data_IF_739685775316
#
_entry.id   IF_739685775316
#
_cell.length_a   1.000
_cell.length_b   1.000
_cell.length_c   1.000
_cell.angle_alpha   90.00
_cell.angle_beta   90.00
_cell.angle_gamma   90.00
#
_symmetry.space_group_name_H-M   'P 1'
#
loop_
_entity.id
_entity.type
_entity.pdbx_description
1 polymer ?
#
# COMPACT_ATOMS: atom_id res chain seq x y z
N UNK A 1 -31.68 -38.76 -13.49
CA UNK A 1 -30.37 -38.03 -13.81
C UNK A 1 -30.50 -36.75 -14.39
N UNK A 2 -30.10 -35.70 -13.71
CA UNK A 2 -29.97 -34.35 -14.14
C UNK A 2 -28.93 -33.96 -14.07
N UNK A 3 -27.28 -34.42 -14.63
CA UNK A 3 -26.26 -34.01 -14.38
C UNK A 3 -25.97 -31.59 -14.38
N UNK A 4 -26.21 -31.03 -13.02
CA UNK A 4 -25.97 -29.78 -13.29
C UNK A 4 -24.71 -29.67 -13.33
N UNK A 5 -24.67 -29.65 -14.52
CA UNK A 5 -23.21 -28.75 -15.27
C UNK A 5 -22.93 -27.57 -14.72
N UNK A 6 -22.66 -26.84 -13.15
CA UNK A 6 -22.20 -25.60 -13.53
C UNK A 6 -21.24 -24.92 -13.88
N UNK A 7 -22.00 -23.96 -15.19
CA UNK A 7 -21.00 -23.07 -16.62
C UNK A 7 -19.83 -23.21 -15.59
N UNK A 8 -18.76 -22.83 -15.91
CA UNK A 8 -17.65 -22.06 -15.85
C UNK A 8 -18.02 -20.60 -16.07
N UNK A 9 -18.53 -19.91 -15.71
CA UNK A 9 -18.39 -18.77 -15.87
C UNK A 9 -16.70 -17.99 -16.59
N UNK A 10 -17.26 -17.90 -17.99
CA UNK A 10 -15.79 -17.84 -18.84
C UNK A 10 -15.12 -16.45 -18.07
N UNK A 11 -13.96 -16.41 -17.47
CA UNK A 11 -13.09 -15.23 -16.93
C UNK A 11 -12.73 -14.61 -18.03
N UNK A 12 -13.95 -13.11 -17.77
CA UNK A 12 -13.52 -12.07 -18.77
C UNK A 12 -11.79 -11.50 -18.91
N UNK A 13 -11.09 -11.88 -19.00
CA UNK A 13 -9.78 -11.51 -19.49
C UNK A 13 -9.36 -10.04 -19.86
N UNK A 14 -8.87 -9.62 -18.75
CA UNK A 14 -8.76 -7.80 -18.50
C UNK A 14 -7.59 -7.61 -20.24
N UNK A 15 -8.39 -6.61 -21.01
CA UNK A 15 -7.72 -6.25 -22.24
C UNK A 15 -6.93 -5.08 -21.67
N UNK A 16 -5.81 -4.83 -22.99
CA UNK A 16 -4.74 -3.86 -22.82
C UNK A 16 -5.41 -2.25 -22.59
N UNK A 17 -6.53 -2.28 -23.19
CA UNK A 17 -6.98 -0.62 -22.85
C UNK A 17 -7.95 -0.70 -21.17
N UNK A 18 -8.48 -2.32 -21.17
CA UNK A 18 -8.74 -1.92 -19.99
C UNK A 18 -7.45 -1.47 -18.46
N UNK A 19 -6.71 -2.00 -19.06
CA UNK A 19 -5.53 -2.03 -18.07
C UNK A 19 -4.98 -0.92 -18.25
N UNK A 20 -4.55 -0.29 -19.08
CA UNK A 20 -4.50 1.10 -19.07
C UNK A 20 -4.66 2.06 -18.43
N UNK A 21 -6.40 1.89 -18.73
CA UNK A 21 -7.36 3.10 -17.42
C UNK A 21 -7.07 2.36 -16.16
N UNK A 22 -7.11 1.06 -15.94
CA UNK A 22 -6.74 0.97 -14.38
C UNK A 22 -5.61 1.48 -13.87
N UNK A 23 -4.25 1.24 -14.48
CA UNK A 23 -2.82 1.89 -14.20
C UNK A 23 -2.92 3.16 -14.14
N UNK A 24 -3.26 3.75 -14.83
CA UNK A 24 -3.69 5.10 -14.69
C UNK A 24 -4.50 5.81 -13.63
N UNK A 25 -5.33 5.05 -13.52
CA UNK A 25 -6.53 5.41 -12.54
C UNK A 25 -5.74 4.83 -10.59
N UNK A 26 -5.13 3.98 -10.52
CA UNK A 26 -4.81 3.51 -8.98
C UNK A 26 -3.10 3.52 -9.25
N UNK A 27 -2.51 3.78 -10.47
CA UNK A 27 -1.07 3.56 -10.39
C UNK A 27 0.03 4.62 -8.90
N UNK A 28 -0.60 6.19 -9.04
CA UNK A 28 -0.51 7.56 -8.03
C UNK A 28 -0.86 6.39 -6.33
N UNK A 29 -2.05 5.52 -6.19
CA UNK A 29 -2.39 5.55 -5.21
C UNK A 29 -1.93 4.37 -4.33
N UNK A 30 -1.23 3.81 -5.65
CA UNK A 30 -0.49 2.42 -4.90
C UNK A 30 0.89 2.54 -4.62
N UNK A 31 1.48 3.74 -5.50
CA UNK A 31 2.52 4.21 -5.15
C UNK A 31 2.70 4.67 -3.37
N UNK A 32 1.84 6.01 -3.07
CA UNK A 32 1.49 6.39 -2.26
C UNK A 32 0.84 5.37 -1.39
N UNK A 33 0.47 4.29 -1.47
CA UNK A 33 0.60 3.40 0.08
C UNK A 33 1.80 2.84 0.23
N UNK A 34 2.90 2.19 -0.72
CA UNK A 34 3.50 2.01 -0.62
C UNK A 34 4.51 2.87 -0.01
N UNK A 35 4.83 4.24 -0.49
CA UNK A 35 5.40 5.26 0.40
C UNK A 35 5.21 5.50 2.02
N UNK A 36 3.95 5.94 2.50
CA UNK A 36 3.51 5.87 3.55
C UNK A 36 3.90 4.48 4.45
N UNK A 37 3.87 3.01 3.50
CA UNK A 37 4.40 1.93 4.63
C UNK A 37 5.89 2.20 4.80
N UNK A 38 6.33 2.46 3.76
CA UNK A 38 8.52 1.95 3.95
C UNK A 38 9.22 3.22 4.30
N UNK A 39 8.57 5.00 3.69
CA UNK A 39 9.17 6.11 3.58
C UNK A 39 10.06 5.90 2.86
N UNK A 40 10.01 5.42 1.89
CA UNK A 40 11.47 5.25 0.64
C UNK A 40 10.74 5.54 -0.62
N UNK A 41 10.90 6.56 -1.56
CA UNK A 41 9.81 7.06 -2.31
C UNK A 41 10.25 6.50 -4.14
N UNK A 42 11.54 5.62 -4.23
CA UNK A 42 12.48 5.16 -4.97
C UNK A 42 11.46 3.59 -4.67
N UNK A 43 12.33 3.02 -3.76
CA UNK A 43 11.33 1.92 -3.38
C UNK A 43 9.50 1.71 -3.85
N UNK A 44 9.38 2.56 -3.30
CA UNK A 44 7.85 2.85 -3.55
C UNK A 44 7.45 3.00 -4.44
N UNK A 45 8.25 3.29 -6.02
CA UNK A 45 7.95 3.69 -7.44
C UNK A 45 8.71 1.73 -7.49
N UNK A 46 9.35 1.00 -7.20
CA UNK A 46 9.77 0.21 -8.05
C UNK A 46 8.93 -0.95 -7.92
N UNK A 47 8.56 -0.91 -6.60
CA UNK A 47 6.95 -1.97 -6.09
C UNK A 47 5.92 -1.74 -6.57
N UNK A 48 5.72 -0.40 -6.67
CA UNK A 48 4.39 -0.22 -7.81
C UNK A 48 4.56 -0.54 -8.86
N UNK A 49 5.53 -0.22 -9.71
CA UNK A 49 5.75 -1.03 -10.93
C UNK A 49 5.57 -2.43 -11.12
N UNK A 50 6.40 -3.03 -10.35
CA UNK A 50 6.68 -4.68 -10.26
C UNK A 50 5.13 -4.98 -9.87
N UNK A 51 4.26 -4.47 -9.09
CA UNK A 51 3.09 -5.08 -8.74
C UNK A 51 1.80 -4.75 -9.82
N UNK A 52 2.03 -3.35 -10.97
CA UNK A 52 1.37 -3.95 -11.81
C UNK A 52 1.44 -4.50 -12.97
N UNK A 53 2.78 -4.86 -13.35
CA UNK A 53 3.64 -5.73 -14.34
C UNK A 53 3.02 -7.75 -13.50
N UNK A 54 3.01 -7.54 -12.65
CA UNK A 54 2.30 -8.77 -11.77
C UNK A 54 0.94 -8.89 -12.14
N UNK A 55 0.26 -7.91 -11.99
CA UNK A 55 -1.23 -7.80 -12.00
C UNK A 55 -1.02 -8.13 -13.56
N UNK A 56 -0.38 -7.66 -14.58
CA UNK A 56 -0.31 -8.19 -15.85
C UNK A 56 -0.22 -9.12 -16.26
N UNK A 57 0.80 -9.92 -15.48
CA UNK A 57 1.14 -11.45 -15.58
C UNK A 57 -0.05 -12.27 -15.57
N UNK A 58 -0.50 -11.96 -14.84
CA UNK A 58 -1.77 -13.09 -14.16
C UNK A 58 -3.07 -12.51 -14.63
N UNK A 59 -3.09 -11.77 -15.31
CA UNK A 59 -4.74 -11.10 -15.44
C UNK A 59 -5.34 -11.84 -16.15
N UNK A 60 -5.33 -12.93 -16.87
CA UNK A 60 -6.02 -14.47 -16.98
C UNK A 60 -6.69 -15.02 -15.97
N UNK A 61 -6.50 -14.82 -14.83
CA UNK A 61 -6.72 -15.50 -13.30
C UNK A 61 -7.33 -14.70 -12.47
N UNK A 62 -7.59 -13.54 -13.05
CA UNK A 62 -7.97 -12.51 -11.70
C UNK A 62 -9.44 -12.35 -12.16
N UNK A 63 -10.39 -11.77 -11.14
CA UNK A 63 -11.64 -11.47 -11.36
C UNK A 63 -11.69 -9.79 -11.76
N UNK A 64 -11.94 -9.31 -12.74
CA UNK A 64 -12.06 -8.09 -13.09
C UNK A 64 -12.87 -7.21 -11.31
N UNK A 65 -13.91 -7.81 -10.89
CA UNK A 65 -14.32 -7.14 -10.05
C UNK A 65 -12.79 -6.79 -8.85
N UNK A 66 -12.21 -7.44 -8.84
CA UNK A 66 -11.27 -8.05 -8.03
C UNK A 66 -9.68 -7.04 -7.93
N UNK A 67 -10.02 -6.75 -8.87
CA UNK A 67 -8.53 -6.36 -9.25
C UNK A 67 -8.09 -4.80 -8.59
N UNK A 68 -8.31 -4.62 -7.98
CA UNK A 68 -8.01 -3.03 -7.22
C UNK A 68 -7.38 -3.72 -5.74
N UNK A 69 -8.52 -4.75 -5.42
CA UNK A 69 -7.72 -5.42 -4.14
C UNK A 69 -6.53 -6.21 -4.16
N UNK A 70 -6.18 -6.52 -5.47
CA UNK A 70 -5.09 -7.50 -5.44
C UNK A 70 -4.47 -6.82 -5.99
N UNK A 71 -3.90 -6.06 -6.53
CA UNK A 71 -3.30 -5.16 -7.19
C UNK A 71 -2.75 -4.68 -5.71
N UNK A 72 -2.74 -4.08 -4.76
CA UNK A 72 -2.56 -3.80 -3.12
C UNK A 72 -2.44 -5.32 -2.70
N UNK A 73 -2.90 -6.19 -2.50
CA UNK A 73 -1.97 -7.38 -2.35
C UNK A 73 -0.79 -7.62 -2.57
N UNK A 74 -0.50 -7.71 -3.63
CA UNK A 74 0.71 -7.80 -4.82
C UNK A 74 1.66 -6.64 -4.24
N UNK A 75 1.13 -5.60 -4.29
CA UNK A 75 2.07 -4.54 -3.95
C UNK A 75 3.05 -4.70 -1.99
N UNK A 76 1.75 -4.79 -1.74
CA UNK A 76 2.20 -5.19 0.18
C UNK A 76 2.77 -6.28 -0.08
N UNK A 77 2.84 -7.69 -0.44
CA UNK A 77 3.41 -8.63 -0.56
C UNK A 77 4.93 -8.47 -1.13
N UNK A 78 4.96 -7.72 -2.16
CA UNK A 78 6.41 -7.47 -2.88
C UNK A 78 7.10 -6.17 -2.09
N UNK A 79 6.65 -5.46 -1.22
CA UNK A 79 7.27 -4.10 -0.18
C UNK A 79 7.72 -5.34 0.96
N UNK A 80 7.30 -6.04 1.77
CA UNK A 80 7.38 -6.93 2.46
C UNK A 80 8.19 -7.68 2.29
N UNK A 81 8.62 -8.50 0.96
CA UNK A 81 10.00 -9.33 0.45
C UNK A 81 10.82 -8.79 0.26
N UNK A 82 10.98 -7.36 -0.59
CA UNK A 82 12.59 -6.41 -0.33
C UNK A 82 12.77 -5.80 0.64
N UNK A 83 11.68 -5.16 1.87
CA UNK A 83 12.03 -5.16 2.90
C UNK A 83 12.86 -6.43 4.08
N UNK A 84 12.38 -7.73 3.80
CA UNK A 84 13.28 -8.66 4.42
C UNK A 84 14.64 -8.66 3.74
N UNK A 85 14.41 -8.78 2.24
CA UNK A 85 15.74 -8.65 1.77
C UNK A 85 16.85 -7.60 2.06
N UNK A 86 16.22 -6.73 2.29
CA UNK A 86 17.33 -5.73 2.67
C UNK A 86 17.59 -5.85 4.51
N UNK A 87 17.01 -6.40 5.13
CA UNK A 87 17.28 -6.43 6.24
C UNK A 87 18.41 -7.68 6.47
N UNK A 88 18.17 -8.67 5.73
CA UNK A 88 19.43 -9.70 5.50
C UNK A 88 20.04 -8.97 5.22
N UNK A 89 20.41 -8.49 4.32
CA UNK A 89 21.76 -7.74 3.10
C UNK A 89 22.25 -7.17 4.48
N UNK A 90 21.30 -6.13 5.17
CA UNK A 90 22.45 -5.32 5.85
C UNK A 90 22.70 -6.37 7.33
N UNK A 91 21.88 -7.44 7.70
CA UNK A 91 22.74 -8.17 8.64
C UNK A 91 24.13 -9.15 8.17
N UNK A 92 23.88 -9.66 6.82
CA UNK A 92 25.66 -10.00 6.30
C UNK A 92 26.67 -8.75 5.71
N UNK A 93 26.38 -7.73 5.75
CA UNK A 93 27.36 -6.38 5.48
C UNK A 93 27.40 -5.87 6.66
N UNK A 94 26.90 -5.74 7.82
CA UNK A 94 27.33 -5.21 8.71
C UNK A 94 28.59 -4.58 8.65
N UNK A 95 28.85 -4.27 7.84
CA UNK A 95 30.35 -3.03 7.85
C UNK A 95 30.02 -2.23 6.91
N UNK A 96 30.01 -0.61 6.98
CA UNK A 96 29.74 0.66 6.58
C UNK A 96 29.08 0.77 5.97
N UNK A 97 28.17 1.90 6.18
CA UNK A 97 28.45 3.48 6.37
C UNK A 97 27.44 3.80 5.41
N UNK A 98 27.31 4.91 5.86
CA UNK A 98 27.42 6.09 5.42
C UNK A 98 25.96 6.64 4.39
N UNK A 99 25.05 7.85 5.43
CA UNK A 99 24.12 8.59 4.37
C UNK A 99 24.62 9.57 3.77
N UNK A 100 23.97 9.74 2.41
CA UNK A 100 24.29 11.23 1.98
C UNK A 100 22.80 11.09 0.80
N UNK A 101 22.17 11.87 0.82
CA UNK A 101 22.29 13.32 0.67
C UNK A 101 21.43 13.87 -0.90
N UNK A 102 20.74 14.82 -1.12
CA UNK A 102 20.69 15.95 -1.00
C UNK A 102 19.76 16.78 -1.72
N UNK A 103 19.16 18.27 -1.12
CA UNK A 103 19.27 18.76 -2.01
C UNK A 103 18.41 20.02 -1.65
N UNK A 104 18.13 20.69 -1.65
CA UNK A 104 17.79 22.57 -1.66
C UNK A 104 16.52 23.30 -2.26
N UNK A 105 16.24 24.29 -2.39
CA UNK A 105 16.51 25.19 -1.48
C UNK A 105 14.93 25.27 -0.40
N UNK A 106 14.39 26.29 0.03
CA UNK A 106 13.24 26.60 1.29
C UNK A 106 11.97 26.38 1.19
N UNK A 107 11.00 26.66 -0.15
CA UNK A 107 10.09 26.20 -0.55
C UNK A 107 10.00 24.04 -0.22
N UNK A 108 11.08 23.77 -0.68
CA UNK A 108 11.02 21.81 -0.72
C UNK A 108 11.35 21.60 0.65
N UNK A 109 12.20 22.56 1.54
CA UNK A 109 12.01 22.37 2.83
C UNK A 109 11.21 22.36 3.87
N UNK A 110 10.25 23.18 3.55
CA UNK A 110 8.69 23.03 4.08
C UNK A 110 8.28 21.70 4.17
N UNK A 111 7.85 21.94 2.85
CA UNK A 111 7.48 20.54 1.95
C UNK A 111 8.33 19.37 3.07
N UNK A 112 9.30 19.15 2.48
CA UNK A 112 9.88 18.38 3.47
C UNK A 112 9.52 17.96 4.45
N UNK A 113 9.80 18.90 5.36
CA UNK A 113 9.51 19.06 7.22
C UNK A 113 8.10 18.35 7.49
N UNK A 114 7.00 18.81 5.90
CA UNK A 114 6.03 18.37 6.84
C UNK A 114 5.52 17.17 6.26
N UNK A 115 6.18 16.46 5.51
CA UNK A 115 6.11 15.04 4.90
C UNK A 115 7.16 14.43 5.63
N UNK A 116 8.04 15.06 6.51
CA UNK A 116 8.89 13.80 7.70
C UNK A 116 7.87 13.97 8.82
N UNK A 117 7.05 14.92 9.10
CA UNK A 117 6.78 14.90 10.00
C UNK A 117 5.12 14.29 10.13
N UNK A 118 4.81 14.19 8.85
CA UNK A 118 3.67 13.30 8.79
C UNK A 118 4.19 11.86 8.47
N UNK A 119 5.25 11.59 8.22
CA UNK A 119 5.73 10.12 8.23
C UNK A 119 6.33 9.87 9.57
N UNK A 120 6.87 10.64 10.14
CA UNK A 120 7.16 10.30 11.65
C UNK A 120 5.66 9.93 12.72
N UNK A 121 4.67 10.56 12.41
CA UNK A 121 3.36 10.25 12.78
C UNK A 121 2.90 9.20 12.61
N UNK A 122 3.10 8.53 10.92
CA UNK A 122 2.55 7.37 10.48
C UNK A 122 3.01 6.54 11.06
N UNK A 123 5.04 6.46 11.12
CA UNK A 123 5.64 5.52 11.75
C UNK A 123 5.15 4.97 13.46
N UNK A 124 4.65 5.81 14.24
CA UNK A 124 4.21 5.80 15.37
C UNK A 124 2.98 4.86 15.37
N UNK A 125 2.22 4.37 14.18
CA UNK A 125 0.73 4.39 14.48
C UNK A 125 1.13 2.60 14.14
N UNK A 126 0.91 1.54 15.09
CA UNK A 126 1.16 0.60 14.55
C UNK A 126 0.53 -0.16 12.83
N UNK A 127 1.60 -1.48 12.75
CA UNK A 127 1.03 -2.01 11.26
C UNK A 127 -0.17 -1.74 10.77
N UNK A 128 -1.00 -2.87 11.72
CA UNK A 128 -2.15 -3.29 11.27
C UNK A 128 -3.34 -1.98 11.60
N UNK A 129 -2.98 -1.10 11.98
CA UNK A 129 -4.03 0.19 12.61
C UNK A 129 -3.22 1.41 11.39
N UNK A 130 -2.36 1.47 10.89
CA UNK A 130 -1.84 2.43 9.60
C UNK A 130 -2.26 1.57 8.76
N UNK A 131 -1.98 0.30 8.31
CA UNK A 131 -3.05 -0.09 7.15
C UNK A 131 -3.88 0.20 6.97
N UNK A 132 -5.13 0.45 7.75
CA UNK A 132 -6.34 0.70 7.92
C UNK A 132 -6.81 2.00 7.85
N UNK A 133 -5.63 2.76 8.00
CA UNK A 133 -6.25 4.17 8.21
C UNK A 133 -5.48 4.70 6.87
N UNK A 134 -4.42 3.98 6.40
CA UNK A 134 -4.37 4.86 4.80
C UNK A 134 -4.98 4.21 3.56
N UNK A 135 -5.74 2.45 3.90
CA UNK A 135 -6.64 2.04 3.36
C UNK A 135 -7.98 3.05 3.08
N UNK A 136 -8.27 3.24 4.00
CA UNK A 136 -9.63 4.44 4.18
C UNK A 136 -9.25 5.81 3.62
N UNK A 137 -7.87 6.48 3.86
CA UNK A 137 -8.02 7.52 3.36
C UNK A 137 -7.14 8.22 1.83
N UNK A 138 -6.45 7.19 1.66
CA UNK A 138 -5.70 7.23 0.15
C UNK A 138 -6.88 6.03 -0.80
N UNK A 139 -7.16 5.23 -0.46
CA UNK A 139 -7.89 4.20 -1.11
C UNK A 139 -9.62 4.66 -1.27
N UNK A 140 -9.88 5.31 -0.38
CA UNK A 140 -11.58 5.93 0.03
C UNK A 140 -12.13 4.96 0.30
N UNK A 141 -11.45 3.41 0.40
CA UNK A 141 -12.27 2.64 1.31
C UNK A 141 -13.30 1.94 2.34
N UNK A 142 -14.58 2.07 1.94
CA UNK A 142 -14.96 1.62 3.51
C UNK A 142 -14.78 0.41 4.11
N UNK A 143 -15.19 0.49 5.52
CA UNK A 143 -15.06 -0.57 6.36
C UNK A 143 -15.22 -1.92 6.17
N UNK A 144 -16.21 -1.83 5.12
CA UNK A 144 -16.91 -3.29 5.10
C UNK A 144 -15.63 -3.51 3.51
N UNK A 145 -14.91 -2.62 3.05
CA UNK A 145 -14.44 -3.82 2.09
C UNK A 145 -12.70 -3.80 2.80
N UNK A 146 -12.40 -2.50 3.10
CA UNK A 146 -11.18 -2.86 3.93
C UNK A 146 -11.30 -4.25 4.96
N UNK A 147 -12.43 -4.86 5.68
CA UNK A 147 -12.40 -6.20 6.51
C UNK A 147 -12.08 -7.37 4.99
N UNK A 148 -13.13 -7.20 3.99
CA UNK A 148 -13.15 -8.21 2.67
C UNK A 148 -11.30 -8.08 2.33
N UNK A 149 -10.96 -7.11 2.26
CA UNK A 149 -9.18 -7.30 2.26
C UNK A 149 -8.13 -7.17 2.92
N UNK A 150 -8.58 -7.29 4.04
CA UNK A 150 -7.77 -7.78 4.86
C UNK A 150 -8.32 -9.07 5.62
N UNK A 151 -9.27 -9.81 5.46
CA UNK A 151 -9.96 -10.97 5.79
C UNK A 151 -9.80 -11.26 7.26
N UNK A 152 -10.56 -9.72 7.94
CA UNK A 152 -10.34 -9.46 9.33
C UNK A 152 -12.07 -8.88 9.93
N UNK A 153 -12.74 -8.74 10.77
CA UNK A 153 -14.15 -8.46 11.13
C UNK A 153 -14.28 -7.13 11.54
N UNK A 154 -15.15 -6.98 10.88
CA UNK A 154 -15.85 -5.15 10.66
C UNK A 154 -15.12 -4.27 12.05
N UNK A 155 -15.60 -5.10 12.89
CA UNK A 155 -15.21 -4.58 14.74
C UNK A 155 -13.31 -4.66 14.68
N UNK A 156 -12.68 -5.56 13.75
CA UNK A 156 -11.47 -5.13 14.34
C UNK A 156 -11.11 -3.96 13.30
N UNK A 157 -11.51 -3.35 12.21
CA UNK A 157 -11.12 -2.62 11.14
C UNK A 157 -11.26 -1.19 11.73
N UNK A 158 -13.08 -1.02 12.72
CA UNK A 158 -13.55 0.04 13.56
C UNK A 158 -12.34 0.25 14.71
N UNK A 159 -11.94 -1.07 15.37
CA UNK A 159 -10.77 -0.84 16.42
C UNK A 159 -9.52 0.05 15.78
N UNK A 160 -8.58 -0.50 15.30
CA UNK A 160 -7.87 -0.43 13.94
C UNK A 160 -7.83 0.84 13.73
N UNK A 161 -8.68 1.34 13.29
CA UNK A 161 -8.94 2.66 12.75
C UNK A 161 -9.27 4.32 13.68
N UNK A 162 -9.64 3.48 15.62
CA UNK A 162 -9.90 4.52 16.37
C UNK A 162 -8.80 4.29 17.13
N UNK A 163 -7.66 3.10 16.83
CA UNK A 163 -6.33 3.65 17.21
C UNK A 163 -5.60 4.63 16.43
N UNK A 164 -5.73 4.23 15.21
CA UNK A 164 -4.47 5.11 14.43
C UNK A 164 -5.36 6.67 14.10
N UNK A 165 -6.39 6.81 14.71
CA UNK A 165 -7.16 8.43 14.59
C UNK A 165 -6.60 8.63 16.72
N UNK A 166 -6.83 8.10 17.28
CA UNK A 166 -6.13 8.17 18.77
C UNK A 166 -4.13 8.42 18.57
N UNK A 167 -3.96 8.42 18.41
CA UNK A 167 -2.43 8.34 17.79
C UNK A 167 -2.39 9.89 17.20
N UNK A 168 -2.85 10.12 16.00
CA UNK A 168 -2.87 11.11 15.20
C UNK A 168 -3.16 12.29 15.83
N UNK A 169 -4.51 12.28 16.38
CA UNK A 169 -4.69 13.06 17.89
C UNK A 169 -3.90 13.45 18.66
N UNK A 170 -3.61 12.32 19.51
CA UNK A 170 -2.44 13.25 20.23
C UNK A 170 -0.94 13.63 19.90
N UNK A 171 -0.39 13.12 19.15
CA UNK A 171 0.80 13.88 17.86
C UNK A 171 0.07 15.13 17.60
N UNK A 172 -0.97 15.81 16.76
CA UNK A 172 -1.28 16.81 16.36
C UNK A 172 -1.85 17.93 18.26
N UNK A 173 -2.23 17.53 19.12
CA UNK A 173 -2.25 18.24 20.25
C UNK A 173 -0.98 18.53 21.12
N UNK A 174 0.28 17.74 20.43
CA UNK A 174 1.17 18.35 20.89
C UNK A 174 2.22 19.51 20.08
N UNK A 175 1.63 19.94 19.35
CA UNK A 175 2.39 21.05 18.44
C UNK A 175 1.70 22.07 17.81
N UNK A 176 0.03 22.45 18.86
CA UNK A 176 -0.34 23.12 19.57
C UNK A 176 0.54 24.13 20.31
#
# INVERSE_FOLDING_TARGET
LGLFKKSESEKEVLTAKEFEYFFDSYYTSVRNFLYYKCGNAELSEDVAQDAFVKLWETRNRIDKTSLKAYVYTIAANLLINQLKRQTLKYKFLNLQTDRSEKKTPEYLMEMEEYDQKLQATLAKIPDGAREVFLMNRIDDLKYHEISERLGIGIKAVEKRMSKALGIIRAELDKNI
#
